data_IF_503877032547
#
_entry.id   IF_503877032547
#
_cell.length_a   1.000
_cell.length_b   1.000
_cell.length_c   1.000
_cell.angle_alpha   90.00
_cell.angle_beta   90.00
_cell.angle_gamma   90.00
#
_symmetry.space_group_name_H-M   'P 1'
#
loop_
_entity.id
_entity.type
_entity.pdbx_description
1 polymer ?
#
# COMPACT_ATOMS: atom_id res chain seq x y z
N UNK A 1 21.60 90.00 64.83
CA UNK A 1 20.51 89.53 64.33
C UNK A 1 20.17 89.04 63.26
N UNK A 2 19.42 87.95 63.00
CA UNK A 2 18.40 87.74 61.74
C UNK A 2 19.55 87.62 60.38
N UNK A 3 19.24 86.53 59.53
CA UNK A 3 18.49 85.18 59.92
C UNK A 3 18.96 84.27 58.91
N UNK A 4 18.94 82.73 58.75
CA UNK A 4 18.52 82.06 58.48
C UNK A 4 18.42 81.76 56.75
N UNK A 5 18.98 81.35 56.15
CA UNK A 5 18.08 81.17 54.56
C UNK A 5 18.47 79.61 54.59
N UNK A 6 17.46 78.50 54.85
CA UNK A 6 17.30 77.21 54.92
C UNK A 6 16.82 77.37 53.22
N UNK A 7 17.90 76.97 52.02
CA UNK A 7 17.50 76.10 51.06
C UNK A 7 17.28 74.75 51.29
N UNK A 8 16.15 74.44 51.51
CA UNK A 8 15.47 72.88 51.40
C UNK A 8 16.04 73.12 49.73
N UNK A 9 16.60 71.63 49.92
CA UNK A 9 16.92 71.02 48.10
C UNK A 9 15.27 70.30 48.09
N UNK A 10 14.63 70.98 46.90
CA UNK A 10 13.39 70.47 46.24
C UNK A 10 13.24 68.98 45.67
N UNK A 11 13.13 68.10 46.42
CA UNK A 11 12.80 66.44 46.03
C UNK A 11 12.25 66.23 45.28
N UNK A 12 12.11 67.08 43.55
CA UNK A 12 11.00 66.56 43.09
C UNK A 12 11.77 65.23 42.21
N UNK A 13 11.24 63.98 43.22
CA UNK A 13 11.24 62.59 43.55
C UNK A 13 10.13 62.59 41.86
N UNK A 14 10.82 61.99 40.68
CA UNK A 14 9.79 61.43 39.71
C UNK A 14 9.73 60.43 40.13
N UNK A 15 7.48 60.82 40.03
CA UNK A 15 6.97 59.33 40.88
C UNK A 15 7.32 58.32 39.71
N UNK A 16 8.27 57.23 39.93
CA UNK A 16 8.59 56.68 38.98
C UNK A 16 6.99 55.78 38.63
N UNK A 17 7.09 55.52 36.91
CA UNK A 17 6.07 54.97 36.52
C UNK A 17 6.07 53.79 37.04
N UNK A 18 4.89 52.76 37.40
CA UNK A 18 5.06 51.34 37.96
C UNK A 18 4.21 50.59 36.96
N UNK A 19 4.48 49.67 36.24
CA UNK A 19 3.80 48.47 34.76
C UNK A 19 3.80 47.36 35.88
N UNK A 20 2.33 47.10 35.55
CA UNK A 20 2.10 45.53 35.70
C UNK A 20 1.52 45.34 34.23
N UNK A 21 2.43 43.75 34.47
CA UNK A 21 1.85 42.87 33.21
C UNK A 21 0.39 41.74 33.43
N UNK A 22 -0.57 41.68 32.55
CA UNK A 22 -1.10 40.69 32.99
C UNK A 22 -1.13 39.78 32.05
N UNK A 23 -1.09 38.50 32.41
CA UNK A 23 -0.84 37.14 31.58
C UNK A 23 -2.64 36.40 31.05
N UNK A 24 -2.57 35.88 29.40
CA UNK A 24 -3.55 34.90 29.64
C UNK A 24 -2.93 33.75 29.12
N UNK A 25 -3.67 32.44 29.13
CA UNK A 25 -3.45 31.14 28.81
C UNK A 25 -4.32 31.20 27.31
N UNK A 26 -3.37 30.58 26.60
CA UNK A 26 -3.64 30.14 25.00
C UNK A 26 -3.75 29.10 25.01
N UNK A 27 -4.60 28.10 24.22
CA UNK A 27 -4.50 26.84 23.62
C UNK A 27 -4.01 26.48 22.17
N UNK A 28 -3.14 25.83 22.29
CA UNK A 28 -2.61 25.08 20.96
C UNK A 28 -3.06 23.64 20.48
N UNK A 29 -3.64 23.46 19.85
CA UNK A 29 -3.93 22.10 18.95
C UNK A 29 -3.14 22.40 17.77
N UNK A 30 -2.28 20.97 17.63
CA UNK A 30 -1.47 20.41 16.73
C UNK A 30 -1.97 19.36 16.00
N UNK A 31 -1.81 18.84 14.93
CA UNK A 31 -2.00 17.20 14.26
C UNK A 31 -0.80 17.10 13.74
N UNK A 32 -0.55 15.65 14.67
CA UNK A 32 0.83 15.08 14.20
C UNK A 32 0.24 13.47 13.39
N UNK A 33 0.95 12.91 12.40
CA UNK A 33 0.38 11.71 11.83
C UNK A 33 1.60 10.81 12.76
N UNK A 34 1.22 9.75 13.15
CA UNK A 34 1.65 8.51 13.37
C UNK A 34 1.80 7.30 12.72
N UNK A 35 2.84 6.12 12.72
CA UNK A 35 2.29 5.18 11.75
C UNK A 35 1.18 3.80 12.84
N UNK A 36 0.15 4.02 12.22
CA UNK A 36 -0.98 2.81 12.57
C UNK A 36 -0.66 1.53 12.63
N UNK A 37 -0.15 1.03 11.08
CA UNK A 37 -0.02 -0.10 10.79
C UNK A 37 0.79 -0.28 9.55
N UNK A 38 1.38 -1.67 9.33
CA UNK A 38 2.41 -1.55 8.46
C UNK A 38 1.70 -2.90 7.09
N UNK A 39 1.41 -2.91 6.20
CA UNK A 39 0.74 -3.72 5.16
C UNK A 39 1.86 -4.21 4.17
N UNK A 40 2.45 -5.54 4.36
CA UNK A 40 2.98 -5.90 3.28
C UNK A 40 2.31 -7.01 2.21
N UNK A 41 2.88 -6.83 0.44
CA UNK A 41 1.94 -7.47 -0.07
C UNK A 41 3.01 -7.99 -1.09
N UNK A 42 2.98 -9.46 -0.80
CA UNK A 42 4.06 -10.40 -1.44
C UNK A 42 3.33 -11.39 -2.80
N UNK A 43 3.43 -11.39 -3.66
CA UNK A 43 3.08 -12.32 -5.42
C UNK A 43 4.33 -13.43 -4.64
N UNK A 44 3.16 -14.79 -4.70
CA UNK A 44 4.04 -15.70 -4.60
C UNK A 44 3.82 -16.85 -5.67
N UNK A 45 4.57 -17.18 -6.30
CA UNK A 45 4.70 -18.53 -7.20
C UNK A 45 3.93 -20.13 -6.97
N UNK A 46 3.10 -20.39 -7.25
CA UNK A 46 2.67 -21.67 -6.84
C UNK A 46 2.89 -22.68 -8.04
N UNK A 47 3.52 -23.77 -8.52
CA UNK A 47 3.47 -24.68 -9.01
C UNK A 47 2.66 -25.89 -9.12
N UNK A 48 1.72 -26.10 -9.82
CA UNK A 48 0.78 -27.44 -9.49
C UNK A 48 1.13 -28.92 -10.36
N UNK A 49 1.01 -29.68 -9.97
CA UNK A 49 1.61 -30.82 -10.92
C UNK A 49 0.41 -31.07 -11.51
N UNK A 50 -0.05 -31.37 -12.91
CA UNK A 50 -1.11 -32.01 -13.37
C UNK A 50 -1.01 -32.92 -13.95
N UNK A 51 -1.57 -34.11 -14.61
CA UNK A 51 -1.35 -35.45 -15.04
C UNK A 51 -2.63 -35.65 -16.21
N UNK A 52 -1.83 -35.69 -17.41
CA UNK A 52 -2.93 -35.49 -18.84
C UNK A 52 -2.61 -36.81 -19.66
N UNK A 53 -3.45 -37.85 -19.68
CA UNK A 53 -3.38 -38.68 -20.84
C UNK A 53 -4.24 -38.51 -21.59
N UNK A 54 -2.95 -38.54 -22.88
CA UNK A 54 -3.70 -38.69 -24.61
C UNK A 54 -3.29 -39.77 -24.84
N UNK A 55 -4.60 -40.45 -25.86
CA UNK A 55 -4.21 -41.89 -26.30
C UNK A 55 -3.46 -41.90 -27.81
N UNK A 56 -2.55 -42.05 -27.93
CA UNK A 56 -1.55 -42.16 -29.55
C UNK A 56 -1.75 -43.04 -29.94
N UNK A 57 -1.50 -43.03 -31.27
CA UNK A 57 -0.99 -44.10 -32.38
C UNK A 57 0.33 -44.46 -32.55
N UNK A 58 0.19 -45.81 -33.12
CA UNK A 58 1.32 -46.21 -33.87
C UNK A 58 0.86 -46.64 -35.06
N UNK A 59 1.85 -47.15 -36.55
CA UNK A 59 1.41 -47.93 -37.45
C UNK A 59 2.22 -49.15 -37.33
N UNK A 60 1.89 -50.58 -37.04
CA UNK A 60 2.17 -51.63 -36.59
C UNK A 60 2.14 -52.03 -37.98
N UNK A 61 3.16 -52.54 -38.26
CA UNK A 61 3.22 -53.96 -39.81
C UNK A 61 2.69 -55.10 -39.09
N UNK A 62 1.65 -55.46 -40.20
CA UNK A 62 1.60 -57.20 -40.05
C UNK A 62 1.80 -57.74 -41.09
N UNK A 63 2.25 -58.69 -41.15
CA UNK A 63 2.59 -59.47 -42.34
C UNK A 63 1.80 -61.17 -42.10
N UNK A 64 1.15 -61.49 -42.95
CA UNK A 64 0.22 -62.40 -42.94
C UNK A 64 0.72 -63.47 -44.33
N UNK A 65 0.79 -64.97 -43.78
CA UNK A 65 1.14 -65.88 -44.59
C UNK A 65 0.20 -66.59 -45.40
N UNK A 66 -0.02 -66.66 -46.41
CA UNK A 66 -1.11 -68.01 -46.85
C UNK A 66 -0.39 -69.09 -47.50
N UNK A 67 -0.52 -70.16 -47.43
CA UNK A 67 -0.22 -70.90 -48.46
C UNK A 67 -0.05 -71.54 -49.96
N UNK A 68 0.23 -71.26 -51.02
CA UNK A 68 -0.46 -70.95 -52.41
C UNK A 68 -1.27 -72.30 -52.70
N UNK A 69 -2.31 -72.22 -53.18
CA UNK A 69 -2.87 -73.53 -53.62
C UNK A 69 -3.38 -73.07 -55.09
N UNK A 70 -3.75 -74.09 -55.78
CA UNK A 70 -3.73 -74.17 -57.16
C UNK A 70 -5.27 -73.58 -57.46
N UNK A 71 -5.89 -72.86 -56.56
CA UNK A 71 -6.96 -71.83 -56.45
C UNK A 71 -6.25 -70.22 -56.35
N UNK A 72 -5.12 -70.40 -55.63
CA UNK A 72 -4.92 -68.80 -55.22
C UNK A 72 -4.03 -68.44 -56.08
N UNK A 73 -3.34 -69.55 -56.51
CA UNK A 73 -2.14 -69.51 -57.99
C UNK A 73 -2.79 -68.99 -59.57
N UNK A 74 -4.04 -69.66 -59.51
CA UNK A 74 -4.69 -69.22 -60.71
C UNK A 74 -5.24 -67.56 -60.90
N UNK A 75 -5.67 -67.24 -59.53
CA UNK A 75 -5.78 -65.87 -59.41
C UNK A 75 -4.93 -64.48 -59.71
N UNK A 76 -3.72 -65.00 -60.23
CA UNK A 76 -2.50 -64.11 -60.40
C UNK A 76 -1.52 -64.78 -60.58
N UNK A 77 -0.57 -63.55 -61.19
CA UNK A 77 0.87 -64.05 -61.43
C UNK A 77 1.50 -63.41 -60.18
N UNK A 78 2.84 -63.62 -59.61
CA UNK A 78 3.44 -63.31 -58.54
C UNK A 78 3.68 -61.66 -59.53
N UNK A 79 3.82 -60.58 -58.09
CA UNK A 79 4.03 -59.92 -57.83
C UNK A 79 5.37 -59.34 -58.45
N UNK A 80 5.62 -57.95 -58.89
CA UNK A 80 7.26 -57.47 -59.51
C UNK A 80 8.37 -57.82 -58.23
N UNK A 81 9.57 -57.93 -59.02
CA UNK A 81 10.89 -58.53 -57.89
C UNK A 81 11.55 -57.58 -57.32
N UNK A 82 10.58 -56.58 -57.04
CA UNK A 82 11.44 -55.12 -56.50
C UNK A 82 11.27 -55.04 -54.99
N UNK A 83 11.81 -54.31 -54.43
CA UNK A 83 12.13 -53.92 -52.60
C UNK A 83 10.74 -53.08 -52.71
N UNK A 84 9.82 -53.86 -51.46
CA UNK A 84 8.85 -52.96 -50.93
C UNK A 84 9.38 -52.08 -49.88
N UNK A 85 9.38 -50.80 -49.67
CA UNK A 85 9.65 -49.75 -48.61
C UNK A 85 8.21 -49.64 -48.47
N UNK A 86 8.59 -49.70 -47.02
CA UNK A 86 7.10 -48.83 -46.03
C UNK A 86 7.50 -47.96 -45.24
N UNK A 87 6.86 -47.10 -44.83
CA UNK A 87 7.35 -46.01 -43.70
C UNK A 87 6.02 -46.01 -42.64
N UNK A 88 6.54 -46.52 -42.19
CA UNK A 88 5.43 -46.57 -40.58
C UNK A 88 5.37 -45.35 -39.68
N UNK A 89 4.34 -44.83 -39.57
CA UNK A 89 4.06 -43.57 -38.63
C UNK A 89 4.03 -43.80 -37.12
N UNK A 90 3.71 -42.76 -36.35
CA UNK A 90 3.90 -42.08 -34.82
C UNK A 90 3.43 -41.07 -34.46
N UNK A 91 2.44 -41.06 -33.69
CA UNK A 91 2.27 -39.80 -33.44
C UNK A 91 2.80 -39.41 -31.82
N UNK A 92 3.10 -38.62 -32.15
CA UNK A 92 4.01 -37.52 -30.89
C UNK A 92 3.03 -36.37 -30.28
N UNK A 93 3.46 -36.38 -29.08
CA UNK A 93 3.11 -35.38 -28.26
C UNK A 93 4.01 -34.45 -28.14
N UNK A 94 3.30 -32.83 -28.39
CA UNK A 94 3.90 -32.05 -27.92
C UNK A 94 3.72 -31.00 -26.50
N UNK A 95 3.83 -30.84 -25.21
CA UNK A 95 2.96 -30.21 -24.44
C UNK A 95 4.01 -28.48 -24.40
N UNK A 96 3.02 -27.81 -24.10
CA UNK A 96 3.44 -26.48 -24.32
C UNK A 96 2.75 -25.84 -23.16
N UNK A 97 3.39 -24.91 -22.04
CA UNK A 97 2.97 -24.10 -21.32
C UNK A 97 3.13 -22.30 -21.51
N UNK A 98 1.97 -21.75 -21.16
CA UNK A 98 2.11 -20.19 -21.37
C UNK A 98 1.12 -19.32 -20.60
N UNK A 99 1.98 -18.17 -20.37
CA UNK A 99 2.17 -17.44 -19.12
C UNK A 99 0.62 -16.87 -19.22
N UNK A 100 -0.30 -16.64 -18.84
CA UNK A 100 -1.34 -15.58 -19.34
C UNK A 100 -2.08 -14.71 -17.87
N UNK A 101 -2.45 -13.36 -18.30
CA UNK A 101 -2.63 -12.45 -17.38
C UNK A 101 -3.67 -12.85 -16.85
N UNK A 102 -4.15 -13.03 -15.30
CA UNK A 102 -5.56 -13.77 -14.67
C UNK A 102 -6.31 -12.32 -13.92
N UNK A 103 -5.34 -11.25 -13.39
CA UNK A 103 -5.60 -10.60 -12.34
C UNK A 103 -4.81 -9.39 -12.35
N UNK A 104 -5.59 -8.03 -12.30
CA UNK A 104 -4.68 -6.75 -11.79
C UNK A 104 -4.98 -6.17 -10.34
N UNK A 105 -4.01 -6.32 -9.09
CA UNK A 105 -4.62 -6.06 -8.12
C UNK A 105 -4.30 -5.05 -7.79
N UNK A 106 -5.33 -4.11 -7.47
CA UNK A 106 -4.59 -2.75 -7.00
C UNK A 106 -4.77 -2.04 -6.17
N UNK A 107 -4.11 -1.77 -4.93
CA UNK A 107 -4.08 -1.42 -3.43
C UNK A 107 -3.80 0.37 -3.15
N UNK A 108 -4.86 1.01 -2.74
CA UNK A 108 -4.99 2.23 -2.23
C UNK A 108 -5.44 2.71 -1.17
N UNK A 109 -4.48 3.56 -0.12
CA UNK A 109 -5.34 4.05 1.14
C UNK A 109 -6.13 5.30 0.95
N UNK A 110 -7.22 5.38 1.52
CA UNK A 110 -7.93 6.41 1.50
C UNK A 110 -8.26 7.01 3.10
N UNK A 111 -8.09 8.01 2.96
CA UNK A 111 -7.99 9.42 4.16
C UNK A 111 -9.32 9.57 4.75
N UNK A 112 -9.74 9.09 5.85
CA UNK A 112 -10.98 9.70 6.27
C UNK A 112 -10.89 10.59 7.38
N UNK A 113 -11.66 11.51 7.60
CA UNK A 113 -11.14 13.21 8.71
C UNK A 113 -12.38 12.54 9.71
N UNK A 114 -12.03 12.63 10.97
CA UNK A 114 -13.03 12.29 12.14
C UNK A 114 -13.15 13.91 13.15
N UNK A 115 -13.75 14.50 13.61
CA UNK A 115 -13.98 15.64 14.25
C UNK A 115 -13.84 15.35 15.98
N UNK A 116 -13.05 15.39 16.63
CA UNK A 116 -12.65 15.45 18.02
C UNK A 116 -12.97 16.94 18.88
N UNK A 117 -13.90 16.59 19.70
CA UNK A 117 -14.19 17.69 20.55
C UNK A 117 -13.19 17.91 21.79
N UNK A 118 -12.61 19.50 21.93
CA UNK A 118 -11.48 19.36 22.96
C UNK A 118 -12.05 20.19 23.89
N UNK A 119 -12.56 20.53 25.21
CA UNK A 119 -13.05 20.93 26.38
C UNK A 119 -11.80 21.28 27.35
N UNK A 120 -11.53 22.72 27.26
CA UNK A 120 -10.58 23.10 28.02
C UNK A 120 -10.53 24.27 29.30
N UNK A 121 -10.32 24.75 29.80
CA UNK A 121 -10.42 26.05 30.90
C UNK A 121 -9.29 26.61 30.44
N UNK A 122 -9.32 27.98 29.91
CA UNK A 122 -8.12 28.71 30.15
C UNK A 122 -8.58 29.81 31.09
N UNK A 123 -7.73 30.33 31.19
CA UNK A 123 -7.32 31.51 32.95
C UNK A 123 -6.65 32.89 32.43
N UNK A 124 -7.36 33.79 32.69
CA UNK A 124 -6.69 35.43 32.02
C UNK A 124 -6.72 35.63 33.39
N UNK A 125 -5.60 36.59 33.65
CA UNK A 125 -5.32 37.77 34.63
C UNK A 125 -6.11 38.83 34.51
N UNK A 126 -6.45 39.26 35.60
CA UNK A 126 -7.82 40.99 35.37
C UNK A 126 -6.70 41.29 36.25
N UNK A 127 -6.52 43.18 35.81
CA UNK A 127 -5.92 43.94 36.71
C UNK A 127 -6.58 44.73 37.35
N UNK A 128 -7.31 45.21 38.45
CA UNK A 128 -7.72 46.01 39.10
C UNK A 128 -7.09 47.56 39.88
N UNK A 129 -7.06 48.70 39.74
CA UNK A 129 -6.50 49.61 40.56
C UNK A 129 -7.74 49.92 41.47
N UNK A 130 -7.00 50.29 42.97
CA UNK A 130 -7.89 50.98 43.77
C UNK A 130 -7.61 51.89 44.46
N UNK A 131 -7.66 53.31 44.20
CA UNK A 131 -7.31 54.64 44.83
C UNK A 131 -8.20 54.96 46.01
N UNK A 132 -7.64 55.10 47.38
CA UNK A 132 -8.56 54.85 48.64
C UNK A 132 -9.02 56.23 48.18
N UNK A 133 -10.88 56.30 48.21
CA UNK A 133 -11.79 57.49 48.05
C UNK A 133 -12.01 57.31 46.62
N UNK A 134 -11.85 56.26 45.08
CA UNK A 134 -12.21 56.11 44.20
C UNK A 134 -12.25 55.26 43.24
N UNK A 135 -12.81 54.13 42.80
CA UNK A 135 -12.42 53.56 41.90
C UNK A 135 -12.87 52.95 40.73
N UNK A 136 -11.97 53.12 39.46
CA UNK A 136 -11.96 53.14 38.12
C UNK A 136 -11.99 51.64 37.55
N UNK A 137 -12.48 51.14 36.75
CA UNK A 137 -12.70 49.84 35.86
C UNK A 137 -12.08 50.15 34.75
N UNK A 138 -10.96 50.05 33.91
CA UNK A 138 -10.77 49.62 32.55
C UNK A 138 -11.15 48.56 32.25
N UNK A 139 -11.99 48.97 31.19
CA UNK A 139 -12.51 47.54 30.46
C UNK A 139 -11.43 46.72 29.42
#
# INVERSE_FOLDING_TARGET
MSSASEQQPTGDRAQGAREVIRSEEELRVERQWRDAYRVRVTKRIVTEERTITVPVRREELVIEHEPITEETWRDGPPGPAEDLVLTLREEQIEVVTRVVPLERVRISVDRTTERLRIDEDLRREQVRVEVDGRSDRAR
#
